data_IF_053829789032
#
_entry.id   IF_053829789032
#
_cell.length_a   1.000
_cell.length_b   1.000
_cell.length_c   1.000
_cell.angle_alpha   90.00
_cell.angle_beta   90.00
_cell.angle_gamma   90.00
#
_symmetry.space_group_name_H-M   'P 1'
#
loop_
_entity.id
_entity.type
_entity.pdbx_description
1 polymer ?
#
# COMPACT_ATOMS: atom_id res chain seq x y z
N UNK A 1 10.63 -0.79 27.39
CA UNK A 1 10.22 0.17 26.37
C UNK A 1 9.19 -0.46 25.62
N UNK A 2 7.68 -0.86 25.68
CA UNK A 2 6.99 -0.98 24.42
C UNK A 2 6.24 -0.19 23.97
N UNK A 3 6.94 -0.13 22.00
CA UNK A 3 6.73 0.42 21.39
C UNK A 3 4.83 0.17 21.03
N UNK A 4 3.78 0.61 21.91
CA UNK A 4 2.37 0.50 21.02
C UNK A 4 2.68 0.98 19.85
N UNK A 5 2.90 -0.24 18.86
CA UNK A 5 2.58 0.44 17.03
C UNK A 5 1.20 1.16 17.34
N UNK A 6 0.90 2.42 17.50
CA UNK A 6 -0.23 2.84 17.05
C UNK A 6 -0.70 1.96 15.72
N UNK A 7 -2.44 1.53 15.86
CA UNK A 7 -2.73 1.19 14.72
C UNK A 7 -3.30 2.84 14.31
N UNK A 8 -2.37 2.87 13.55
CA UNK A 8 -2.36 4.55 12.88
C UNK A 8 -3.52 3.57 11.70
N UNK A 9 -4.65 4.46 11.67
CA UNK A 9 -5.65 4.31 11.11
C UNK A 9 -5.16 4.52 9.03
N UNK A 10 -4.30 3.72 8.66
CA UNK A 10 -3.83 3.81 7.16
C UNK A 10 -4.79 3.89 6.26
N UNK A 11 -4.95 5.26 6.15
CA UNK A 11 -5.72 5.58 4.68
C UNK A 11 -4.83 5.51 3.40
N UNK A 12 -5.12 4.35 2.86
CA UNK A 12 -4.69 3.86 1.32
C UNK A 12 -6.03 4.61 -0.10
N UNK A 13 -5.17 5.26 -0.57
CA UNK A 13 -5.57 5.50 -1.87
C UNK A 13 -5.96 4.56 -3.21
N UNK A 14 -7.33 4.70 -3.65
CA UNK A 14 -7.80 3.34 -4.40
C UNK A 14 -8.08 4.37 -5.46
N UNK A 15 -8.42 3.29 -6.72
CA UNK A 15 -9.29 4.23 -8.06
C UNK A 15 -10.88 3.25 -8.27
N UNK A 16 -11.83 3.91 -7.79
CA UNK A 16 -13.02 3.35 -7.81
C UNK A 16 -13.30 2.19 -9.34
N UNK A 17 -13.86 1.75 -9.43
CA UNK A 17 -14.05 0.88 -10.51
C UNK A 17 -15.89 1.15 -10.99
N UNK A 18 -16.27 1.66 -9.46
CA UNK A 18 -17.95 1.65 -9.94
C UNK A 18 -18.44 2.87 -9.40
N UNK A 19 -19.08 3.77 -9.29
CA UNK A 19 -20.01 4.65 -8.83
C UNK A 19 -20.19 4.46 -7.01
N UNK A 20 -18.75 4.44 -6.23
CA UNK A 20 -18.85 4.12 -4.75
C UNK A 20 -19.27 5.85 -4.04
N UNK A 21 -20.09 5.33 -3.10
CA UNK A 21 -20.01 6.28 -1.90
C UNK A 21 -19.37 5.60 -0.59
N UNK A 22 -18.47 6.22 -0.03
CA UNK A 22 -17.46 5.89 0.81
C UNK A 22 -17.73 6.96 1.96
N UNK A 23 -17.81 6.64 3.37
CA UNK A 23 -18.49 7.38 4.32
C UNK A 23 -19.15 8.54 3.72
N UNK A 24 -18.48 10.35 3.68
CA UNK A 24 -19.62 11.18 3.21
C UNK A 24 -19.73 11.42 1.76
N UNK A 25 -18.27 10.95 1.43
CA UNK A 25 -17.43 11.42 -0.05
C UNK A 25 -18.73 10.11 -1.47
N UNK A 26 -19.16 10.81 -2.63
CA UNK A 26 -19.61 10.12 -4.23
C UNK A 26 -18.69 10.21 -4.40
N UNK A 27 -17.63 8.89 -5.07
CA UNK A 27 -17.18 9.33 -5.98
C UNK A 27 -17.09 8.53 -6.95
N UNK A 28 -16.88 9.20 -8.69
CA UNK A 28 -17.58 8.20 -9.96
C UNK A 28 -16.70 6.72 -9.95
N UNK A 29 -16.91 6.50 -11.20
CA UNK A 29 -16.41 5.18 -11.28
C UNK A 29 -15.19 6.05 -11.97
N UNK A 30 -13.43 5.04 -12.22
CA UNK A 30 -12.52 5.91 -12.23
C UNK A 30 -11.91 7.09 -11.66
N UNK A 31 -12.27 7.44 -10.63
CA UNK A 31 -12.34 8.45 -9.60
C UNK A 31 -11.10 7.77 -8.50
N UNK A 32 -10.16 8.55 -7.72
CA UNK A 32 -9.63 8.35 -6.56
C UNK A 32 -10.63 8.75 -5.76
N UNK A 33 -10.21 7.49 -4.57
CA UNK A 33 -10.60 7.74 -3.18
C UNK A 33 -9.86 7.31 -2.30
N UNK A 34 -9.57 8.01 -1.06
CA UNK A 34 -8.96 7.03 0.02
C UNK A 34 -9.95 6.77 1.40
N UNK A 35 -9.31 5.57 1.34
CA UNK A 35 -10.20 4.40 2.01
C UNK A 35 -9.70 4.03 3.47
N UNK A 36 -10.10 3.64 4.53
CA UNK A 36 -9.47 2.87 5.53
C UNK A 36 -8.42 1.49 4.97
N UNK A 37 -7.15 1.16 5.33
CA UNK A 37 -6.72 -0.07 4.74
C UNK A 37 -7.89 -1.12 5.24
N UNK A 38 -8.32 -1.14 6.92
CA UNK A 38 -9.01 -2.14 7.12
C UNK A 38 -10.41 -2.62 6.15
N UNK A 39 -10.78 -1.69 5.90
CA UNK A 39 -12.07 -1.51 4.49
C UNK A 39 -11.51 -1.64 3.06
N UNK A 40 -10.64 -2.15 2.75
CA UNK A 40 -9.41 -2.12 1.44
C UNK A 40 -10.05 -3.83 0.63
N UNK A 41 -9.40 -4.36 1.75
CA UNK A 41 -9.86 -5.88 1.17
C UNK A 41 -11.24 -6.19 0.77
N UNK A 42 -12.01 -6.12 2.12
CA UNK A 42 -13.74 -5.91 1.52
C UNK A 42 -13.69 -5.24 0.29
N UNK A 43 -13.34 -3.99 0.17
CA UNK A 43 -14.06 -3.21 -1.25
C UNK A 43 -13.26 -3.73 -2.49
N UNK A 44 -11.32 -4.00 -2.85
CA UNK A 44 -11.16 -5.12 -3.36
C UNK A 44 -11.80 -6.54 -3.60
N UNK A 45 -12.27 -7.47 -2.71
CA UNK A 45 -12.96 -8.33 -2.83
C UNK A 45 -14.34 -8.42 -3.46
N UNK A 46 -14.59 -7.27 -3.60
CA UNK A 46 -16.36 -6.99 -4.05
C UNK A 46 -15.97 -6.19 -4.80
N UNK A 47 -15.10 -6.03 -6.11
CA UNK A 47 -14.31 -5.38 -7.43
C UNK A 47 -15.25 -4.51 -7.01
N UNK A 48 -15.27 -3.35 -6.29
CA UNK A 48 -15.85 -2.29 -5.96
C UNK A 48 -14.80 -0.85 -6.34
N UNK A 49 -13.46 -1.09 -5.96
CA UNK A 49 -12.13 -0.40 -5.70
C UNK A 49 -10.90 -1.41 -6.58
N UNK A 50 -10.27 -0.64 -7.27
CA UNK A 50 -8.78 -1.15 -7.24
C UNK A 50 -7.88 -0.65 -6.56
N UNK A 51 -7.09 -1.52 -6.08
CA UNK A 51 -5.66 -0.61 -5.08
C UNK A 51 -4.70 -1.53 -6.01
N UNK A 52 -3.61 0.28 -5.93
CA UNK A 52 -1.97 -0.26 -6.94
C UNK A 52 -1.59 0.32 -6.03
N UNK A 53 -0.90 -0.94 -5.04
CA UNK A 53 0.27 -1.01 -4.47
C UNK A 53 1.19 0.24 -4.65
N UNK A 54 1.48 1.30 -4.02
CA UNK A 54 2.69 2.11 -4.52
C UNK A 54 3.56 1.14 -4.82
N UNK A 55 4.22 1.36 -5.70
CA UNK A 55 6.03 0.76 -5.94
C UNK A 55 6.66 1.27 -5.30
N UNK A 56 6.88 0.70 -3.90
CA UNK A 56 8.15 0.94 -3.52
C UNK A 56 9.43 -0.04 -4.67
N UNK A 57 9.72 1.26 -4.69
CA UNK A 57 11.11 0.78 -5.51
C UNK A 57 12.10 0.20 -3.80
N UNK A 58 11.69 -1.56 -3.94
CA UNK A 58 12.45 -2.21 -3.01
C UNK A 58 13.79 -1.88 -2.78
N UNK A 59 14.05 -0.96 -1.93
CA UNK A 59 15.28 -1.17 -1.05
C UNK A 59 15.60 -2.56 -0.47
N UNK A 60 15.43 -3.50 -1.68
CA UNK A 60 15.88 -4.61 -1.11
C UNK A 60 17.33 -4.20 -0.65
N UNK A 61 17.84 -4.21 0.69
CA UNK A 61 18.61 -4.20 1.58
C UNK A 61 19.48 -5.48 1.37
N UNK A 62 20.32 -4.90 -0.09
CA UNK A 62 21.88 -6.35 -0.53
C UNK A 62 22.81 -5.10 -0.03
N UNK A 63 23.31 -4.26 0.81
CA UNK A 63 23.93 -4.38 1.78
C UNK A 63 24.99 -5.77 2.04
N UNK A 64 25.34 -6.39 1.37
CA UNK A 64 26.57 -6.99 1.19
C UNK A 64 27.02 -7.04 -0.27
N UNK A 65 27.85 -6.13 -0.15
CA UNK A 65 29.39 -6.08 -1.17
C UNK A 65 30.26 -6.40 0.02
N UNK A 66 30.53 -6.55 0.84
CA UNK A 66 31.68 -7.25 1.45
C UNK A 66 33.04 -7.43 0.29
N UNK A 67 33.19 -6.30 -0.14
CA UNK A 67 34.80 -6.89 -1.00
C UNK A 67 36.01 -7.42 0.65
N UNK A 68 36.06 -8.56 0.49
CA UNK A 68 36.99 -8.98 0.44
C UNK A 68 38.00 -10.10 -0.46
N UNK A 69 38.64 -10.25 -0.54
CA UNK A 69 39.76 -10.70 -1.84
C UNK A 69 39.63 -11.59 -2.19
N UNK A 70 40.00 -11.75 -3.83
CA UNK A 70 40.46 -12.80 -4.22
C UNK A 70 41.87 -12.13 -4.26
N UNK A 71 42.66 -12.78 -3.56
CA UNK A 71 43.85 -13.29 -3.08
C UNK A 71 44.66 -14.43 -4.03
N UNK A 72 44.87 -14.39 -4.84
CA UNK A 72 45.81 -15.67 -5.54
C UNK A 72 46.52 -15.59 -7.07
N UNK A 73 47.99 -15.60 -6.09
CA UNK A 73 48.85 -15.88 -6.76
C UNK A 73 49.88 -15.39 -7.56
#
# INVERSE_FOLDING_TARGET
MAKKAAEEERNVKVKAKVNLKYDSDVVKMGGELEIRESDLEELQNKEYVSYTPPVQTQQTGQETGQQAPPAEK
#
